data_IF_705021420138
#
_entry.id   IF_705021420138
#
_cell.length_a   1.000
_cell.length_b   1.000
_cell.length_c   1.000
_cell.angle_alpha   90.00
_cell.angle_beta   90.00
_cell.angle_gamma   90.00
#
_symmetry.space_group_name_H-M   'P 1'
#
loop_
_entity.id
_entity.type
_entity.pdbx_description
1 polymer ?
#
# COMPACT_ATOMS: atom_id res chain seq x y z
N UNK A 1 6.27 -0.36 -33.55
CA UNK A 1 7.61 -0.32 -33.77
C UNK A 1 8.68 1.14 -33.70
N UNK A 2 8.45 1.29 -32.46
CA UNK A 2 9.12 2.45 -32.10
C UNK A 2 10.97 2.35 -31.50
N UNK A 3 11.07 2.98 -32.38
CA UNK A 3 12.79 2.76 -32.33
C UNK A 3 13.50 2.87 -31.27
N UNK A 4 14.76 1.75 -30.62
CA UNK A 4 15.25 1.32 -29.85
C UNK A 4 16.17 2.85 -29.27
N UNK A 5 16.51 3.38 -29.96
CA UNK A 5 17.70 4.86 -30.16
C UNK A 5 17.08 6.03 -29.46
N UNK A 6 16.28 5.99 -29.75
CA UNK A 6 15.83 7.82 -28.38
C UNK A 6 15.93 7.17 -26.97
N UNK A 7 16.06 6.63 -26.46
CA UNK A 7 16.14 6.08 -24.76
C UNK A 7 18.04 6.41 -24.58
N UNK A 8 18.90 6.10 -25.55
CA UNK A 8 20.26 5.92 -25.11
C UNK A 8 20.46 7.54 -24.98
N UNK A 9 20.06 8.44 -25.40
CA UNK A 9 20.62 9.49 -25.53
C UNK A 9 20.30 10.64 -24.08
N UNK A 10 19.04 10.63 -23.37
CA UNK A 10 18.25 11.13 -22.42
C UNK A 10 19.08 10.42 -21.24
N UNK A 11 19.58 9.11 -21.02
CA UNK A 11 20.55 8.46 -20.06
C UNK A 11 21.96 9.02 -20.33
N UNK A 12 22.37 9.09 -21.23
CA UNK A 12 23.74 9.83 -20.88
C UNK A 12 24.12 11.30 -20.34
N UNK A 13 23.14 11.95 -20.10
CA UNK A 13 23.77 13.16 -18.67
C UNK A 13 23.37 12.85 -17.15
N UNK A 14 22.58 11.59 -16.79
CA UNK A 14 22.64 11.15 -15.34
C UNK A 14 23.59 10.92 -14.23
N UNK A 15 24.94 9.85 -15.57
CA UNK A 15 25.91 9.70 -15.05
C UNK A 15 27.20 10.44 -14.47
N UNK A 16 27.05 10.97 -13.45
CA UNK A 16 28.14 11.29 -12.79
C UNK A 16 27.85 11.88 -11.32
N UNK A 17 27.33 10.47 -10.38
CA UNK A 17 27.38 10.42 -8.79
C UNK A 17 27.65 8.80 -8.36
N UNK A 18 28.88 8.08 -9.14
CA UNK A 18 28.98 6.95 -8.73
C UNK A 18 30.43 7.30 -7.38
N UNK A 19 29.47 6.88 -5.86
CA UNK A 19 30.78 6.37 -4.98
C UNK A 19 31.97 6.98 -5.25
N UNK A 20 32.63 7.52 -4.13
CA UNK A 20 33.47 6.42 -3.29
C UNK A 20 33.41 7.25 -1.35
N UNK A 21 32.49 6.48 -0.67
CA UNK A 21 33.00 6.36 1.05
C UNK A 21 32.85 5.19 1.76
N UNK A 22 34.39 4.67 1.71
CA UNK A 22 34.87 3.85 2.69
C UNK A 22 34.06 3.74 3.98
N UNK A 23 33.09 2.64 4.55
CA UNK A 23 32.72 2.62 5.87
C UNK A 23 33.75 2.14 6.47
N UNK A 24 34.62 2.27 7.41
CA UNK A 24 34.95 1.95 8.50
C UNK A 24 34.12 1.97 9.38
N UNK A 25 33.63 0.82 9.98
CA UNK A 25 32.66 0.65 11.45
C UNK A 25 33.64 0.47 12.49
N UNK A 26 33.18 1.41 13.25
CA UNK A 26 34.10 1.50 14.85
C UNK A 26 32.95 1.02 15.72
N UNK A 27 32.98 -0.38 16.65
CA UNK A 27 32.03 -0.87 17.50
C UNK A 27 31.94 -0.23 18.93
N UNK A 28 30.81 0.39 19.14
CA UNK A 28 30.77 1.10 20.87
C UNK A 28 29.37 2.06 20.92
N UNK A 29 28.89 1.66 21.53
CA UNK A 29 27.58 1.99 22.32
C UNK A 29 26.49 1.28 21.77
N UNK A 30 26.03 -0.22 21.57
CA UNK A 30 24.59 -0.63 21.76
C UNK A 30 24.10 -1.00 23.11
N UNK A 31 24.84 -0.64 23.86
CA UNK A 31 24.41 -1.02 25.50
C UNK A 31 23.39 0.23 26.09
N UNK A 32 23.68 1.48 25.99
CA UNK A 32 23.27 2.90 26.91
C UNK A 32 21.72 3.48 25.88
N UNK A 33 21.31 2.70 24.69
CA UNK A 33 19.31 2.58 24.38
C UNK A 33 18.71 1.83 24.53
N UNK A 34 18.99 0.71 25.19
CA UNK A 34 18.09 0.01 25.97
C UNK A 34 17.84 0.10 26.99
N UNK A 35 18.47 0.58 27.78
CA UNK A 35 18.21 1.28 29.38
C UNK A 35 17.07 2.55 29.43
N UNK A 36 17.35 2.90 28.40
CA UNK A 36 16.13 4.31 28.07
C UNK A 36 15.07 4.20 27.89
N UNK A 37 14.73 2.80 27.00
CA UNK A 37 13.33 1.80 27.08
C UNK A 37 12.45 1.58 28.08
N UNK A 38 13.52 0.84 28.49
CA UNK A 38 12.93 -0.17 29.50
C UNK A 38 12.26 0.64 31.30
N UNK A 39 12.77 1.77 31.26
CA UNK A 39 12.69 2.38 32.25
C UNK A 39 11.20 3.58 32.22
N UNK A 40 11.09 3.77 31.23
CA UNK A 40 9.58 4.77 30.45
C UNK A 40 8.58 4.29 30.82
N UNK A 41 8.53 2.58 30.07
CA UNK A 41 7.85 1.30 29.69
C UNK A 41 6.73 1.00 31.22
N UNK A 42 8.13 1.16 32.37
CA UNK A 42 7.60 0.77 33.63
C UNK A 42 7.22 1.75 34.51
N UNK A 43 6.95 2.95 34.32
CA UNK A 43 6.49 4.32 34.88
C UNK A 43 4.53 4.35 34.70
N UNK A 44 4.25 4.26 33.29
CA UNK A 44 2.94 3.53 32.59
C UNK A 44 2.36 3.10 32.85
N UNK A 45 2.33 1.75 33.42
CA UNK A 45 2.00 0.50 33.80
C UNK A 45 1.43 0.23 35.21
N UNK A 46 1.86 1.76 36.18
CA UNK A 46 1.83 1.95 37.72
C UNK A 46 0.55 2.91 37.86
N UNK A 47 0.00 3.33 36.99
CA UNK A 47 -0.86 4.45 37.11
C UNK A 47 -2.50 4.13 36.66
N UNK A 48 -2.70 2.43 36.21
CA UNK A 48 -4.12 2.15 35.86
C UNK A 48 -4.69 1.04 36.81
N UNK A 49 -4.27 1.21 37.85
CA UNK A 49 -4.49 0.35 38.69
C UNK A 49 -5.06 0.64 40.31
N UNK A 50 -5.85 2.26 40.16
CA UNK A 50 -6.62 3.14 41.66
C UNK A 50 -7.36 3.73 41.03
N UNK A 51 -8.68 2.94 40.86
CA UNK A 51 -10.04 3.62 41.38
C UNK A 51 -11.23 2.97 40.78
N UNK A 52 -11.47 1.69 41.59
CA UNK A 52 -13.02 1.14 41.55
C UNK A 52 -13.51 1.27 42.64
N UNK A 53 -13.71 1.89 43.95
CA UNK A 53 -15.07 1.55 44.92
C UNK A 53 -15.68 2.89 45.62
N UNK A 54 -17.41 3.38 44.94
CA UNK A 54 -17.64 3.02 46.10
C UNK A 54 -19.51 3.25 45.56
N UNK A 55 -20.31 2.76 46.22
CA UNK A 55 -22.02 3.06 44.92
C UNK A 55 -22.79 3.83 45.47
N UNK A 56 -23.46 3.74 44.43
CA UNK A 56 -24.84 4.46 44.61
C UNK A 56 -25.34 5.75 44.82
N UNK A 57 -26.25 6.10 44.01
CA UNK A 57 -27.47 6.59 43.64
C UNK A 57 -28.08 7.05 42.73
N UNK A 58 -29.54 7.51 42.26
CA UNK A 58 -30.08 7.28 40.60
C UNK A 58 -29.92 8.67 40.19
N UNK A 59 -30.61 8.22 38.98
CA UNK A 59 -30.94 9.52 37.69
C UNK A 59 -30.90 10.61 37.20
N UNK A 60 -30.30 10.66 36.20
CA UNK A 60 -30.93 11.12 35.04
C UNK A 60 -30.02 11.06 33.39
N UNK A 61 -30.62 10.45 32.25
CA UNK A 61 -31.25 11.36 31.18
C UNK A 61 -30.30 12.01 30.59
N UNK A 62 -30.11 10.59 29.66
CA UNK A 62 -30.30 10.73 27.74
C UNK A 62 -29.30 12.26 27.38
N UNK A 63 -28.28 11.93 26.40
CA UNK A 63 -27.53 12.83 25.38
C UNK A 63 -25.90 13.19 25.82
N UNK A 64 -25.20 12.02 25.80
CA UNK A 64 -24.14 12.22 25.01
C UNK A 64 -23.57 11.08 24.70
N UNK A 65 -23.89 10.15 23.49
CA UNK A 65 -22.48 8.87 23.48
C UNK A 65 -22.39 9.35 21.60
N UNK A 66 -21.42 8.87 21.39
CA UNK A 66 -20.09 8.86 21.45
C UNK A 66 -19.44 9.77 20.52
N UNK A 67 -18.85 10.44 20.56
CA UNK A 67 -17.77 10.75 19.82
C UNK A 67 -16.49 10.58 19.92
N UNK A 68 -16.27 8.95 19.88
CA UNK A 68 -14.56 8.38 19.21
C UNK A 68 -14.32 7.55 18.44
N UNK A 69 -14.51 8.17 17.25
CA UNK A 69 -13.83 8.37 16.02
C UNK A 69 -12.11 7.59 16.62
N UNK A 70 -11.60 6.73 16.52
CA UNK A 70 -10.16 6.15 16.63
C UNK A 70 -9.70 6.65 15.29
N UNK A 71 -8.70 7.88 15.32
CA UNK A 71 -8.02 8.17 14.91
C UNK A 71 -6.97 6.89 14.70
N UNK A 72 -7.04 6.07 13.88
CA UNK A 72 -6.43 5.30 13.40
C UNK A 72 -4.72 5.36 13.24
N UNK A 73 -3.89 4.86 14.04
CA UNK A 73 -2.40 5.29 13.93
C UNK A 73 -2.36 5.43 12.62
N UNK A 74 -1.54 6.79 12.65
CA UNK A 74 -0.85 7.52 11.48
C UNK A 74 0.28 6.63 10.66
N UNK A 75 -0.18 6.26 9.62
CA UNK A 75 1.24 5.53 8.75
C UNK A 75 2.00 5.91 8.68
N UNK A 76 3.15 5.61 9.37
CA UNK A 76 4.59 6.19 8.77
C UNK A 76 4.78 5.70 7.44
N UNK A 77 5.19 6.21 6.63
CA UNK A 77 5.80 6.10 4.97
C UNK A 77 6.59 5.48 5.42
N UNK A 78 6.96 4.61 4.49
CA UNK A 78 8.37 3.54 4.34
C UNK A 78 9.47 5.30 3.98
N UNK A 79 10.55 4.35 4.70
CA UNK A 79 12.01 5.36 4.21
C UNK A 79 11.59 6.59 4.25
N UNK A 80 10.49 7.66 4.85
CA UNK A 80 10.77 9.00 5.56
C UNK A 80 11.91 9.83 5.14
N UNK A 81 12.85 9.40 6.38
CA UNK A 81 14.11 9.72 6.39
C UNK A 81 14.94 9.73 5.09
N UNK A 82 15.00 9.26 4.57
CA UNK A 82 16.09 8.72 3.26
C UNK A 82 15.18 9.41 2.17
N UNK A 83 13.86 9.46 2.20
CA UNK A 83 12.89 10.22 0.83
C UNK A 83 13.84 11.64 1.44
N UNK A 84 13.00 12.31 2.47
CA UNK A 84 13.29 13.67 2.79
C UNK A 84 15.19 14.10 2.47
N UNK A 85 16.12 13.00 3.06
CA UNK A 85 17.53 13.21 2.86
C UNK A 85 18.26 13.22 1.24
N UNK A 86 17.33 12.78 0.34
CA UNK A 86 17.68 12.06 -1.00
C UNK A 86 17.06 13.78 -1.41
N UNK A 87 15.77 13.66 -1.18
CA UNK A 87 15.19 14.90 -2.32
C UNK A 87 15.94 16.39 -1.31
N UNK A 88 16.24 16.21 0.13
CA UNK A 88 16.48 17.45 0.74
C UNK A 88 15.98 18.88 0.72
N UNK A 89 14.89 19.20 0.60
CA UNK A 89 13.57 20.11 -0.23
C UNK A 89 14.23 21.41 0.44
N UNK A 90 14.74 22.59 -0.07
CA UNK A 90 14.32 23.79 -0.02
C UNK A 90 13.56 24.78 -0.17
N UNK A 91 13.55 25.85 0.30
CA UNK A 91 12.11 26.87 -0.02
C UNK A 91 12.14 27.07 -1.17
N UNK A 92 10.37 27.34 -1.86
CA UNK A 92 10.85 27.92 -3.66
C UNK A 92 10.60 26.56 -4.35
N UNK A 93 11.09 25.40 -4.31
CA UNK A 93 11.24 24.14 -5.08
C UNK A 93 9.75 23.65 -5.66
N UNK A 94 9.93 22.80 -6.19
CA UNK A 94 9.21 22.03 -7.03
C UNK A 94 8.72 20.40 -7.27
N UNK A 95 8.39 19.34 -6.09
CA UNK A 95 8.43 18.25 -5.96
C UNK A 95 6.58 17.89 -7.03
N UNK A 96 7.13 16.51 -7.34
CA UNK A 96 6.29 15.51 -8.21
C UNK A 96 6.29 14.08 -7.11
N UNK A 97 4.72 14.20 -6.38
CA UNK A 97 4.86 12.52 -5.82
C UNK A 97 3.46 12.41 -6.52
N UNK A 98 4.28 11.33 -7.58
CA UNK A 98 3.68 10.49 -8.50
C UNK A 98 2.71 9.17 -8.08
N UNK A 99 2.71 8.89 -6.23
CA UNK A 99 2.02 7.69 -5.75
C UNK A 99 1.41 8.79 -4.38
N UNK A 100 0.92 9.71 -4.22
CA UNK A 100 0.51 10.57 -3.00
C UNK A 100 -0.06 9.89 -2.22
N UNK A 101 -0.98 8.42 -2.89
CA UNK A 101 -1.77 7.52 -1.44
C UNK A 101 -2.57 8.55 -0.68
N UNK A 102 -2.20 8.57 0.87
CA UNK A 102 -2.54 8.83 1.64
C UNK A 102 -1.56 10.95 2.35
N UNK A 103 -0.52 10.59 1.60
CA UNK A 103 -0.23 12.01 1.49
C UNK A 103 1.39 11.91 2.51
N UNK A 104 1.29 11.08 3.21
CA UNK A 104 2.76 10.83 4.03
C UNK A 104 4.02 11.67 3.94
N UNK A 105 4.59 11.19 2.90
CA UNK A 105 5.60 11.77 2.12
C UNK A 105 5.96 13.02 1.94
N UNK A 106 4.46 14.08 1.10
CA UNK A 106 3.84 15.06 1.26
C UNK A 106 3.82 15.78 1.91
N UNK A 107 3.67 15.43 2.94
CA UNK A 107 3.04 16.38 4.51
C UNK A 107 5.04 16.32 5.14
N UNK A 108 5.96 14.96 5.13
CA UNK A 108 7.08 14.97 5.55
C UNK A 108 7.91 16.17 4.84
N UNK A 109 7.78 16.35 3.45
CA UNK A 109 7.98 17.22 2.42
C UNK A 109 8.07 18.68 3.05
N UNK A 110 6.80 18.73 3.29
CA UNK A 110 5.91 20.37 3.60
C UNK A 110 6.48 20.73 5.06
N UNK A 111 6.69 19.53 5.78
CA UNK A 111 6.80 20.12 7.11
C UNK A 111 8.66 20.46 7.54
N UNK A 112 9.49 19.61 6.13
CA UNK A 112 10.89 19.96 6.33
C UNK A 112 11.53 21.31 5.63
N UNK A 113 10.34 21.43 4.66
CA UNK A 113 10.35 23.28 3.86
C UNK A 113 9.34 23.41 3.48
N UNK A 114 9.55 25.35 3.67
CA UNK A 114 8.33 26.23 3.51
C UNK A 114 8.60 26.66 1.81
N UNK A 115 7.23 26.71 1.56
CA UNK A 115 7.01 27.27 0.27
C UNK A 115 7.57 26.64 -0.68
N UNK A 116 7.53 25.28 -0.83
CA UNK A 116 7.86 24.49 -1.69
C UNK A 116 6.58 24.09 -2.19
N UNK A 117 6.13 23.51 -3.51
CA UNK A 117 5.03 22.97 -4.27
C UNK A 117 5.37 21.59 -4.70
N UNK A 118 4.21 20.77 -3.99
CA UNK A 118 3.98 19.45 -4.67
C UNK A 118 2.96 19.42 -5.44
N UNK A 119 3.20 19.09 -6.19
CA UNK A 119 2.14 17.86 -7.58
C UNK A 119 1.71 16.75 -7.02
N UNK A 120 0.35 16.33 -6.39
CA UNK A 120 0.43 15.17 -5.81
C UNK A 120 -0.49 14.46 -6.83
N UNK A 121 0.00 14.00 -7.01
CA UNK A 121 -0.91 12.89 -8.44
C UNK A 121 -0.84 11.15 -7.67
N UNK A 122 -1.82 10.69 -8.16
CA UNK A 122 -2.80 9.61 -7.64
C UNK A 122 -3.53 9.06 -8.88
N UNK A 123 -3.85 8.17 -9.52
CA UNK A 123 -5.15 7.50 -9.92
C UNK A 123 -6.07 6.99 -9.56
N UNK A 124 -5.71 7.03 -7.75
CA UNK A 124 -6.65 6.31 -7.14
C UNK A 124 -7.63 7.82 -6.77
N UNK A 125 -9.10 7.90 -6.97
CA UNK A 125 -10.24 9.06 -6.25
C UNK A 125 -10.07 9.49 -5.28
N UNK A 126 -9.65 8.06 -3.93
CA UNK A 126 -9.83 8.57 -2.56
C UNK A 126 -8.31 9.08 -2.12
N UNK A 127 -7.37 8.94 -2.47
CA UNK A 127 -5.95 9.72 -2.77
C UNK A 127 -6.41 10.80 -3.07
N UNK A 128 -6.73 11.12 -4.44
CA UNK A 128 -6.93 12.64 -4.63
C UNK A 128 -7.89 13.66 -3.82
N UNK A 129 -8.40 12.58 -3.32
CA UNK A 129 -9.57 13.41 -2.34
C UNK A 129 -8.80 14.05 -1.04
N UNK A 130 -7.95 13.13 -0.59
CA UNK A 130 -6.94 13.54 0.20
C UNK A 130 -5.94 14.51 0.45
N UNK A 131 -5.71 14.64 -1.21
CA UNK A 131 -4.83 15.41 -1.42
C UNK A 131 -5.77 17.02 -1.49
N UNK A 132 -6.68 17.23 -1.76
CA UNK A 132 -7.78 18.26 -2.07
C UNK A 132 -7.94 18.78 -0.55
N UNK A 133 -7.95 17.76 0.28
CA UNK A 133 -8.53 18.04 1.49
C UNK A 133 -7.09 18.74 2.25
N UNK A 134 -6.17 18.21 1.78
CA UNK A 134 -4.70 18.66 2.30
C UNK A 134 -4.29 19.86 1.66
N UNK A 135 -4.33 20.00 0.43
CA UNK A 135 -4.66 21.54 -0.40
C UNK A 135 -5.47 22.67 0.66
N UNK A 136 -5.95 22.64 1.32
CA UNK A 136 -6.92 23.36 1.85
C UNK A 136 -5.88 23.68 3.54
N UNK A 137 -4.99 22.85 3.62
CA UNK A 137 -4.21 23.12 4.98
C UNK A 137 -2.98 23.61 4.35
N UNK A 138 -2.96 23.46 3.15
CA UNK A 138 -1.61 23.87 2.39
C UNK A 138 -2.04 24.99 0.62
N UNK A 139 -2.34 25.92 1.34
CA UNK A 139 -3.15 26.71 0.05
C UNK A 139 -1.54 27.33 -0.31
N UNK A 140 -1.84 26.49 -2.15
CA UNK A 140 -1.07 26.95 -3.07
C UNK A 140 0.26 26.42 -3.10
N UNK A 141 0.48 24.99 -1.85
CA UNK A 141 1.63 24.47 -1.88
C UNK A 141 1.27 22.71 -2.24
N UNK A 142 0.12 22.64 -2.17
CA UNK A 142 -0.07 21.37 -2.55
C UNK A 142 -0.98 21.75 -3.94
N UNK A 143 -1.11 20.58 -5.01
CA UNK A 143 -1.49 20.52 -6.42
C UNK A 143 -2.14 19.22 -6.77
N UNK A 144 -3.55 19.56 -6.28
CA UNK A 144 -4.53 17.44 -6.56
C UNK A 144 -4.35 17.29 -7.68
N UNK A 145 -3.45 16.49 -8.38
CA UNK A 145 -3.59 16.06 -9.83
C UNK A 145 -4.14 14.25 -9.84
N UNK A 146 -4.87 13.87 -10.83
CA UNK A 146 -6.25 12.45 -10.78
C UNK A 146 -5.54 12.32 -12.21
N UNK A 147 -4.79 11.15 -11.72
CA UNK A 147 -4.68 10.04 -13.13
C UNK A 147 -3.26 9.44 -13.02
N UNK A 148 -3.33 8.07 -14.24
CA UNK A 148 -2.02 7.28 -14.04
C UNK A 148 -0.86 8.00 -13.74
N UNK A 149 0.52 7.69 -13.24
CA UNK A 149 2.11 8.21 -13.39
C UNK A 149 2.48 8.30 -14.74
N UNK A 150 1.75 7.34 -15.52
CA UNK A 150 2.32 7.45 -16.84
C UNK A 150 1.60 8.49 -17.28
N UNK A 151 1.08 9.31 -17.05
CA UNK A 151 0.25 10.54 -17.75
C UNK A 151 0.96 11.77 -17.33
N UNK A 152 1.75 11.40 -16.04
CA UNK A 152 2.20 13.01 -15.48
C UNK A 152 2.57 13.98 -16.23
N UNK A 153 3.43 13.81 -17.05
CA UNK A 153 4.25 14.82 -17.96
C UNK A 153 2.49 15.71 -18.73
N UNK A 154 1.69 14.51 -19.37
CA UNK A 154 0.49 15.86 -19.70
C UNK A 154 -0.54 16.19 -18.85
N UNK A 155 -0.66 15.50 -17.62
CA UNK A 155 -1.19 16.17 -16.36
C UNK A 155 -0.46 17.54 -15.62
N UNK A 156 0.71 17.63 -15.73
CA UNK A 156 1.84 18.45 -15.25
C UNK A 156 1.37 19.82 -16.23
N UNK A 157 1.71 19.60 -17.33
CA UNK A 157 1.81 20.83 -18.43
C UNK A 157 0.25 21.32 -18.82
N UNK A 158 -0.92 20.34 -18.14
CA UNK A 158 -2.17 20.63 -18.77
C UNK A 158 -2.34 21.72 -17.15
N UNK A 159 -1.84 21.75 -16.26
CA UNK A 159 -1.72 22.33 -15.27
C UNK A 159 -0.69 23.42 -14.81
N UNK A 160 0.19 23.65 -16.15
CA UNK A 160 0.37 25.04 -16.29
C UNK A 160 1.87 24.73 -15.76
N UNK A 161 2.17 23.64 -15.96
CA UNK A 161 3.84 23.12 -15.66
C UNK A 161 5.02 23.09 -16.39
N UNK A 162 5.87 23.97 -16.74
CA UNK A 162 6.99 23.97 -17.43
C UNK A 162 7.49 23.30 -17.56
N UNK A 163 8.08 22.18 -18.52
CA UNK A 163 9.13 21.21 -18.55
C UNK A 163 10.26 21.69 -18.01
N UNK A 164 11.06 20.94 -17.28
CA UNK A 164 12.87 21.07 -16.39
C UNK A 164 12.09 22.08 -15.15
N UNK A 165 11.43 22.32 -15.22
CA UNK A 165 10.88 23.15 -13.69
C UNK A 165 11.02 22.58 -12.22
N UNK A 166 10.68 21.33 -12.59
CA UNK A 166 10.62 20.15 -11.21
C UNK A 166 12.02 19.89 -10.10
N UNK A 167 12.10 20.42 -9.25
CA UNK A 167 13.27 19.35 -8.49
C UNK A 167 13.68 18.45 -8.02
N UNK A 168 12.39 17.94 -7.87
CA UNK A 168 12.35 16.26 -7.50
C UNK A 168 10.98 15.41 -8.07
N UNK A 169 11.10 14.41 -7.69
CA UNK A 169 10.00 13.36 -8.70
C UNK A 169 10.24 12.41 -7.10
N UNK A 170 9.08 11.83 -6.86
CA UNK A 170 9.05 10.66 -5.77
C UNK A 170 7.82 9.96 -6.53
N UNK A 171 8.11 8.64 -6.28
CA UNK A 171 7.55 7.09 -7.06
C UNK A 171 7.93 6.28 -5.38
N UNK A 172 6.73 5.78 -4.65
CA UNK A 172 6.46 4.67 -3.88
C UNK A 172 5.97 3.65 -4.18
N UNK A 173 6.17 2.99 -5.22
CA UNK A 173 5.44 2.27 -5.95
C UNK A 173 4.96 0.94 -4.94
N UNK A 174 3.74 0.79 -4.90
CA UNK A 174 2.95 0.03 -3.74
C UNK A 174 1.62 0.35 -4.26
N UNK A 175 0.21 -0.55 -3.24
CA UNK A 175 -0.42 -0.49 -3.32
C UNK A 175 -0.91 0.12 -1.24
N UNK A 176 -1.30 1.31 -1.41
CA UNK A 176 -1.92 1.94 -0.01
C UNK A 176 -2.47 1.12 0.93
N UNK A 177 -2.18 0.97 1.96
CA UNK A 177 -3.27 0.96 3.33
C UNK A 177 -4.08 1.25 3.43
N UNK A 178 -4.63 2.25 3.32
CA UNK A 178 -6.77 2.75 2.12
C UNK A 178 -6.85 1.71 1.56
N UNK A 179 -6.27 1.27 0.58
CA UNK A 179 -6.74 -0.05 -0.60
C UNK A 179 -6.63 -0.97 0.27
N UNK A 180 -5.76 -1.82 1.04
CA UNK A 180 -6.02 -2.88 2.26
C UNK A 180 -6.98 -3.05 3.22
N UNK A 181 -7.03 -1.55 3.51
CA UNK A 181 -7.82 -1.87 4.87
C UNK A 181 -9.62 -1.81 4.65
N UNK A 182 -9.68 -1.15 3.33
CA UNK A 182 -11.30 -1.12 2.65
C UNK A 182 -11.32 -2.46 1.86
N UNK A 183 -12.17 -3.69 2.58
CA UNK A 183 -12.12 -4.80 1.99
C UNK A 183 -12.71 -4.65 0.58
N UNK A 184 -13.79 -4.02 0.49
CA UNK A 184 -14.44 -3.55 -0.80
C UNK A 184 -13.71 -3.69 -1.80
N UNK A 185 -12.63 -3.26 -2.02
CA UNK A 185 -11.22 -2.23 -2.86
C UNK A 185 -10.90 -3.89 -3.57
N UNK A 186 -11.09 -5.54 -2.49
CA UNK A 186 -10.72 -6.36 -3.30
C UNK A 186 -9.17 -6.85 -2.73
N UNK A 187 -7.90 -5.46 -2.17
CA UNK A 187 -6.97 -5.91 -2.34
C UNK A 187 -6.30 -7.15 -0.83
N UNK A 188 -7.41 -7.34 0.12
CA UNK A 188 -6.88 -7.54 1.67
C UNK A 188 -6.83 -9.15 1.20
N UNK A 189 -6.03 -9.80 1.70
CA UNK A 189 -6.43 -11.47 1.87
C UNK A 189 -6.63 -11.26 3.14
N UNK A 190 -7.17 -11.13 4.19
CA UNK A 190 -7.91 -10.96 5.42
C UNK A 190 -8.87 -10.93 5.42
N UNK A 191 -9.45 -9.66 4.87
CA UNK A 191 -10.78 -9.14 5.04
C UNK A 191 -11.31 -9.78 3.66
N UNK A 192 -12.90 -10.33 3.62
CA UNK A 192 -13.18 -10.79 2.21
C UNK A 192 -14.00 -9.97 1.91
N UNK A 193 -14.07 -9.58 0.24
CA UNK A 193 -14.94 -8.54 -0.37
C UNK A 193 -14.61 -9.06 -1.83
N UNK A 194 -15.30 -8.10 -2.68
CA UNK A 194 -15.46 -8.50 -3.84
C UNK A 194 -13.96 -8.57 -4.64
N UNK A 195 -13.87 -9.43 -5.57
CA UNK A 195 -12.50 -9.15 -6.26
C UNK A 195 -12.22 -8.28 -6.95
N UNK A 196 -11.82 -7.25 -6.78
CA UNK A 196 -12.09 -6.25 -7.79
C UNK A 196 -10.08 -5.85 -8.01
N UNK A 197 -9.57 -5.09 -6.83
CA UNK A 197 -8.43 -5.04 -7.29
C UNK A 197 -7.67 -3.75 -8.27
N UNK A 198 -8.69 -3.26 -8.96
CA UNK A 198 -8.58 -1.82 -9.01
C UNK A 198 -8.18 -0.61 -8.31
N UNK A 199 -7.22 0.19 -8.91
CA UNK A 199 -6.36 1.16 -7.90
C UNK A 199 -7.86 2.44 -8.39
N UNK A 200 -7.97 2.62 -9.78
CA UNK A 200 -8.55 4.01 -10.08
C UNK A 200 -10.21 3.67 -9.31
N UNK A 201 -10.54 2.48 -8.83
CA UNK A 201 -12.07 2.22 -8.44
C UNK A 201 -12.78 2.22 -9.73
N UNK A 202 -14.06 2.80 -9.72
CA UNK A 202 -15.20 2.89 -10.62
C UNK A 202 -14.51 4.29 -12.05
N UNK A 203 -13.37 4.82 -11.83
CA UNK A 203 -13.37 5.22 -12.82
C UNK A 203 -12.77 5.05 -14.18
N UNK A 204 -13.26 4.04 -14.74
CA UNK A 204 -12.89 2.77 -15.82
C UNK A 204 -13.75 1.91 -15.86
N UNK A 205 -15.30 1.56 -16.22
CA UNK A 205 -15.92 0.61 -15.59
C UNK A 205 -15.85 -0.35 -16.57
N UNK A 206 -15.40 -0.14 -17.63
CA UNK A 206 -14.88 -1.05 -19.07
C UNK A 206 -13.77 -1.73 -18.68
N UNK A 207 -13.26 -1.22 -17.64
CA UNK A 207 -11.37 -1.77 -17.05
C UNK A 207 -12.41 -3.25 -16.56
N UNK A 208 -11.10 -4.43 -16.78
CA UNK A 208 -11.93 -5.69 -15.96
C UNK A 208 -11.04 -5.67 -14.71
N UNK A 209 -12.07 -6.44 -13.63
CA UNK A 209 -11.84 -6.45 -12.36
C UNK A 209 -10.43 -7.54 -12.50
N UNK A 210 -10.19 -8.03 -11.27
CA UNK A 210 -9.56 -8.90 -11.09
C UNK A 210 -10.40 -10.07 -11.24
N UNK A 211 -11.78 -10.60 -11.11
CA UNK A 211 -12.99 -11.47 -10.81
C UNK A 211 -13.15 -11.37 -12.40
N UNK A 212 -12.98 -10.09 -13.43
CA UNK A 212 -13.34 -10.59 -14.76
C UNK A 212 -11.89 -11.57 -15.40
N UNK A 213 -10.50 -10.99 -14.77
CA UNK A 213 -9.46 -11.73 -15.59
C UNK A 213 -9.35 -13.24 -15.11
N UNK A 214 -10.09 -13.87 -14.04
CA UNK A 214 -9.82 -15.00 -13.56
C UNK A 214 -10.90 -15.87 -13.77
N UNK A 215 -12.06 -15.60 -14.55
CA UNK A 215 -13.05 -16.05 -15.04
C UNK A 215 -13.41 -16.05 -16.43
N UNK A 216 -12.23 -15.32 -17.18
CA UNK A 216 -12.47 -15.19 -18.51
C UNK A 216 -10.93 -15.52 -19.08
N UNK A 217 -9.74 -15.40 -18.55
CA UNK A 217 -8.67 -15.68 -19.43
C UNK A 217 -8.79 -17.42 -19.43
N UNK A 218 -7.67 -18.09 -20.32
CA UNK A 218 -7.51 -19.29 -20.53
C UNK A 218 -6.48 -19.39 -19.33
N UNK A 219 -6.31 -21.17 -19.17
CA UNK A 219 -5.43 -21.43 -18.27
C UNK A 219 -4.06 -21.11 -18.53
N UNK A 220 -3.74 -21.07 -19.64
CA UNK A 220 -1.86 -20.53 -20.25
C UNK A 220 -1.97 -19.33 -20.06
N UNK A 221 -2.86 -18.63 -20.14
CA UNK A 221 -2.80 -16.92 -20.13
C UNK A 221 -2.64 -16.70 -18.56
N UNK A 222 -3.72 -17.38 -17.77
CA UNK A 222 -3.44 -17.25 -16.05
C UNK A 222 -2.48 -17.46 -15.37
N UNK A 223 -1.51 -18.94 -15.79
CA UNK A 223 -0.71 -19.21 -15.60
C UNK A 223 0.42 -18.37 -16.20
N UNK A 224 1.03 -17.57 -17.40
CA UNK A 224 1.56 -16.47 -17.68
C UNK A 224 1.81 -15.51 -16.56
N UNK A 225 0.43 -14.90 -15.74
CA UNK A 225 0.57 -13.63 -15.74
C UNK A 225 0.84 -14.12 -13.96
N UNK A 226 0.43 -15.32 -13.17
CA UNK A 226 0.57 -15.65 -12.44
C UNK A 226 2.57 -15.84 -12.14
N UNK A 227 2.89 -16.48 -13.05
CA UNK A 227 4.29 -16.68 -13.07
C UNK A 227 4.85 -15.67 -13.31
N UNK A 228 4.96 -14.47 -14.60
CA UNK A 228 5.38 -13.21 -14.74
C UNK A 228 5.27 -12.68 -13.59
N UNK A 229 4.66 -11.82 -12.82
CA UNK A 229 3.99 -10.89 -12.00
C UNK A 229 3.83 -11.50 -10.48
N UNK A 230 3.41 -12.59 -10.43
CA UNK A 230 3.64 -13.36 -9.16
C UNK A 230 5.03 -14.27 -8.81
N UNK A 231 6.04 -14.34 -9.54
CA UNK A 231 6.86 -15.34 -9.62
C UNK A 231 6.60 -16.39 -8.98
N UNK A 232 5.17 -16.93 -9.03
CA UNK A 232 5.13 -18.35 -8.29
C UNK A 232 5.36 -19.26 -9.06
N UNK A 233 6.12 -20.23 -8.23
CA UNK A 233 6.79 -21.70 -9.02
C UNK A 233 5.42 -22.23 -9.82
N UNK A 234 4.67 -22.70 -8.69
CA UNK A 234 3.48 -23.31 -8.81
C UNK A 234 1.95 -22.75 -9.93
N UNK A 235 2.66 -21.94 -10.76
CA UNK A 235 1.74 -20.86 -11.04
C UNK A 235 0.48 -22.34 -12.29
N UNK A 236 1.09 -22.66 -12.88
CA UNK A 236 0.47 -23.83 -13.71
C UNK A 236 -0.61 -24.74 -13.23
N UNK A 237 -0.48 -24.87 -11.66
CA UNK A 237 -1.64 -25.78 -11.08
C UNK A 237 -2.47 -24.71 -9.96
N UNK A 238 -2.04 -23.28 -9.75
CA UNK A 238 -3.07 -22.66 -9.78
C UNK A 238 -3.94 -22.51 -10.74
N UNK A 239 -3.37 -21.93 -11.80
CA UNK A 239 -4.09 -21.39 -13.41
C UNK A 239 -5.14 -22.62 -13.20
N UNK A 240 -4.65 -24.41 -13.23
CA UNK A 240 -5.88 -25.11 -13.45
C UNK A 240 -6.21 -25.19 -12.53
N UNK A 241 -6.24 -24.79 -11.44
CA UNK A 241 -7.36 -24.63 -10.11
C UNK A 241 -8.12 -23.86 -10.43
N UNK A 242 -8.04 -22.79 -10.16
CA UNK A 242 -8.97 -21.62 -11.05
C UNK A 242 -9.66 -21.70 -12.31
N UNK A 243 -8.91 -22.16 -13.11
CA UNK A 243 -10.33 -22.96 -13.78
C UNK A 243 -11.07 -23.69 -14.23
N UNK A 244 -10.52 -24.89 -12.86
CA UNK A 244 -11.71 -26.23 -12.27
C UNK A 244 -12.58 -25.50 -11.79
N UNK A 245 -12.08 -24.44 -10.58
CA UNK A 245 -13.10 -24.19 -9.71
C UNK A 245 -14.12 -22.92 -10.31
N UNK A 246 -13.93 -22.41 -11.42
CA UNK A 246 -15.13 -21.67 -12.00
C UNK A 246 -15.52 -22.06 -12.73
N UNK A 247 -15.30 -23.41 -13.31
CA UNK A 247 -16.63 -24.31 -13.93
C UNK A 247 -17.51 -24.43 -13.27
N UNK A 248 -17.44 -24.59 -11.97
CA UNK A 248 -18.61 -24.84 -11.39
C UNK A 248 -19.17 -23.79 -10.94
N UNK A 249 -18.93 -22.72 -10.27
CA UNK A 249 -19.21 -21.61 -9.70
C UNK A 249 -18.81 -20.12 -10.41
N UNK A 250 -18.32 -19.13 -10.69
CA UNK A 250 -17.66 -17.94 -10.64
C UNK A 250 -17.15 -17.69 -9.47
N UNK A 251 -15.93 -17.02 -9.77
CA UNK A 251 -14.91 -16.67 -8.53
C UNK A 251 -15.22 -15.32 -8.23
N UNK A 252 -16.29 -14.36 -7.29
CA UNK A 252 -16.51 -13.57 -7.28
C UNK A 252 -16.08 -12.74 -6.45
N UNK A 253 -15.05 -13.34 -5.30
CA UNK A 253 -14.86 -12.88 -3.81
C UNK A 253 -13.01 -13.16 -3.93
N UNK A 254 -12.58 -12.22 -2.78
CA UNK A 254 -10.97 -12.67 -2.50
C UNK A 254 -10.88 -14.09 -1.43
N UNK A 255 -11.72 -14.04 -1.06
CA UNK A 255 -11.34 -15.64 -0.09
C UNK A 255 -11.63 -16.98 -0.74
N UNK A 256 -12.36 -16.60 -1.68
CA UNK A 256 -12.59 -17.73 -2.96
C UNK A 256 -11.32 -18.16 -3.08
N UNK A 257 -11.13 -16.91 -3.90
CA UNK A 257 -9.54 -17.15 -4.69
C UNK A 257 -8.21 -17.45 -3.62
N UNK A 258 -8.37 -17.25 -2.51
CA UNK A 258 -7.39 -17.54 -1.42
C UNK A 258 -7.35 -18.51 -1.09
N UNK A 259 -8.47 -19.76 -0.91
CA UNK A 259 -8.86 -20.63 -0.36
C UNK A 259 -8.75 -21.81 -1.96
N UNK A 260 -8.85 -21.38 -2.77
CA UNK A 260 -8.35 -22.44 -3.68
C UNK A 260 -6.93 -22.08 -3.72
N UNK A 261 -5.98 -21.07 -4.09
CA UNK A 261 -4.50 -21.30 -3.86
C UNK A 261 -3.95 -21.70 -2.36
N UNK A 262 -4.46 -21.69 -1.38
CA UNK A 262 -4.36 -22.65 -0.10
C UNK A 262 -4.24 -24.06 -0.56
N UNK A 263 -5.26 -24.29 -1.16
CA UNK A 263 -5.60 -25.53 -1.89
C UNK A 263 -4.36 -26.46 -2.09
N UNK A 264 -3.91 -25.22 -3.38
CA UNK A 264 -3.00 -25.81 -3.87
C UNK A 264 -1.59 -26.17 -3.43
N UNK A 265 -1.23 -25.19 -2.28
CA UNK A 265 0.12 -24.90 -1.55
C UNK A 265 0.10 -25.97 0.20
N UNK A 266 -0.80 -26.05 0.38
CA UNK A 266 -1.19 -27.36 1.35
C UNK A 266 -1.39 -28.23 0.82
N UNK A 267 -1.26 -28.35 -0.38
CA UNK A 267 -1.34 -30.07 -0.50
C UNK A 267 -0.50 -31.19 -0.36
N UNK A 268 -0.23 -31.77 0.36
CA UNK A 268 0.45 -32.48 1.48
C UNK A 268 1.00 -33.84 0.62
N UNK A 269 2.05 -33.85 0.37
CA UNK A 269 3.05 -35.06 0.41
C UNK A 269 2.75 -35.79 1.86
N UNK A 270 2.41 -34.83 2.45
CA UNK A 270 2.60 -35.24 4.07
C UNK A 270 0.98 -35.87 4.82
N UNK A 271 -0.06 -35.44 3.84
CA UNK A 271 -1.76 -36.52 4.72
C UNK A 271 -1.55 -37.70 4.16
N UNK A 272 -1.15 -38.00 3.49
CA UNK A 272 -0.90 -39.36 3.04
C UNK A 272 -0.71 -40.72 3.52
N UNK A 273 0.32 -40.14 4.95
CA UNK A 273 0.97 -40.96 5.38
C UNK A 273 -0.16 -41.30 6.58
N UNK A 274 -1.07 -40.63 7.30
CA UNK A 274 -1.55 -40.28 8.50
C UNK A 274 -3.20 -41.04 8.40
N UNK A 275 -3.69 -41.12 7.09
CA UNK A 275 -4.49 -41.72 6.51
C UNK A 275 -5.11 -42.84 6.16
N UNK A 276 -3.83 -43.36 5.94
CA UNK A 276 -3.81 -45.26 5.51
C UNK A 276 -3.81 -46.24 6.95
N UNK A 277 -3.89 -45.64 8.27
CA UNK A 277 -3.89 -46.67 9.09
C UNK A 277 -4.98 -46.51 10.55
N UNK A 278 -6.01 -46.02 10.38
CA UNK A 278 -6.76 -45.81 11.35
C UNK A 278 -8.44 -46.33 10.93
N UNK A 279 -8.75 -46.89 11.54
CA UNK A 279 -10.19 -48.03 10.82
C UNK A 279 -11.43 -47.49 11.55
N UNK A 280 -12.34 -47.03 10.69
CA UNK A 280 -13.26 -46.10 10.67
C UNK A 280 -14.58 -47.06 11.62
N UNK A 281 -14.74 -47.12 12.32
CA UNK A 281 -15.59 -46.94 13.27
C UNK A 281 -16.57 -46.47 12.83
N UNK A 282 -18.00 -46.52 12.06
CA UNK A 282 -19.40 -46.08 11.77
C UNK A 282 -20.15 -46.58 13.51
N UNK A 283 -20.84 -45.60 13.92
CA UNK A 283 -21.74 -45.88 14.64
C UNK A 283 -23.24 -45.82 14.18
N UNK A 284 -24.07 -46.58 14.13
CA UNK A 284 -25.71 -47.00 13.94
C UNK A 284 -26.32 -45.96 15.12
#
# INVERSE_FOLDING_TARGET
MINSKMLSQSLSQVNKCLLPCNLKLNPVKLAALSRRIYSSVKQLSEYELTEQTTQKSETKELLHSTENKNFGRLHIPVMVEEVINCLSPQSGQRFLDMTFGAGGHSTALLEKASNITIYALDRDPTAYKIAQQLSESYPKQIQALLGQFSQSEALLISSGVEPGTLDGVLLDAGCSSMQFDTPERGFSLQKDGPLDMRMDSDRYPDMPTAADVVNALDQQALASILRTYGEEKHAKKIASAIVQARSIYPITRTQQLASIVAGIIQSPRYILWSLKNTPIIIPI
#
